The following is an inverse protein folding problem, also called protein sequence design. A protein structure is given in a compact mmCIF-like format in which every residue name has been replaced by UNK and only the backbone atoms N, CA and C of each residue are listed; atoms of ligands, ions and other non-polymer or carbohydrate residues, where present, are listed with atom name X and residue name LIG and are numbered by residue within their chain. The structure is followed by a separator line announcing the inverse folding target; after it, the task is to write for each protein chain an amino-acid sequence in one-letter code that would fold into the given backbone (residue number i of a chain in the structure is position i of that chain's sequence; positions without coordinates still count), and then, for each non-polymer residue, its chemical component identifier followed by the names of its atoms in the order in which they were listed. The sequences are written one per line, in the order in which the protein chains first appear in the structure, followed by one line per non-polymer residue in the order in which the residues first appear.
data_IF_455940778632
#
_entry.id   IF_455940778632
#
_cell.length_a   1.000
_cell.length_b   1.000
_cell.length_c   1.000
_cell.angle_alpha   90.00
_cell.angle_beta   90.00
_cell.angle_gamma   90.00
#
_symmetry.space_group_name_H-M   'P 1'
#
loop_
_entity.id
_entity.type
_entity.pdbx_description
1 polymer ?
#
# COMPACT_ATOMS: atom_id res chain seq x y z
N UNK A 1 -2.07 11.09 -27.92
CA UNK A 1 -0.79 11.36 -26.83
C UNK A 1 -1.00 10.14 -25.75
N UNK A 2 -0.06 9.19 -25.98
CA UNK A 2 0.41 7.91 -25.27
C UNK A 2 0.01 8.78 -23.98
N UNK A 3 -1.27 7.81 -23.08
CA UNK A 3 -0.90 7.59 -21.56
C UNK A 3 0.90 7.77 -21.11
N UNK A 4 0.70 8.53 -20.38
CA UNK A 4 2.44 8.58 -20.18
C UNK A 4 2.43 7.15 -18.76
N UNK A 5 3.02 6.11 -19.21
CA UNK A 5 2.78 5.12 -18.62
C UNK A 5 4.20 4.96 -17.60
N UNK A 6 3.51 5.44 -15.93
CA UNK A 6 4.21 6.07 -15.28
C UNK A 6 4.87 4.59 -14.36
N UNK A 7 6.52 4.49 -15.05
CA UNK A 7 7.25 3.23 -14.42
C UNK A 7 7.06 2.88 -13.06
N UNK A 8 7.17 1.71 -12.76
CA UNK A 8 6.90 0.76 -11.37
C UNK A 8 8.45 1.03 -11.00
N UNK A 9 8.67 0.88 -9.99
CA UNK A 9 10.26 0.87 -9.16
C UNK A 9 9.91 -0.12 -8.12
N UNK A 10 11.06 -0.77 -7.68
CA UNK A 10 11.09 -2.17 -7.16
C UNK A 10 12.72 -1.49 -6.26
N UNK A 11 12.86 -1.93 -4.92
CA UNK A 11 13.86 -1.97 -4.42
C UNK A 11 14.06 -2.77 -3.17
N UNK A 12 15.40 -3.58 -3.76
CA UNK A 12 15.38 -4.69 -2.03
C UNK A 12 14.21 -6.01 -2.04
N UNK A 13 14.22 -6.30 -0.69
CA UNK A 13 13.36 -7.67 -0.74
C UNK A 13 14.26 -9.13 -1.00
N UNK A 14 13.65 -10.01 -0.51
CA UNK A 14 14.09 -11.64 -0.30
C UNK A 14 13.67 -12.54 -1.59
N UNK A 15 14.89 -13.50 -1.88
CA UNK A 15 14.40 -14.71 -2.35
C UNK A 15 13.98 -15.76 -1.51
N UNK A 16 13.99 -16.94 -2.30
CA UNK A 16 14.01 -18.26 -1.03
C UNK A 16 15.23 -18.93 -0.92
N UNK A 17 15.61 -19.21 -0.10
CA UNK A 17 14.76 -19.06 1.37
C UNK A 17 14.36 -18.12 1.50
N UNK A 18 12.87 -17.55 2.37
CA UNK A 18 12.58 -16.49 2.93
C UNK A 18 13.57 -15.81 3.53
N UNK A 19 14.20 -14.64 3.84
CA UNK A 19 14.71 -14.00 4.87
C UNK A 19 16.57 -14.36 4.83
N UNK A 20 17.74 -15.61 3.81
CA UNK A 20 18.72 -16.02 3.50
C UNK A 20 18.72 -15.17 2.74
N UNK A 21 18.29 -14.79 0.98
CA UNK A 21 18.78 -14.27 0.25
C UNK A 21 18.50 -13.38 -0.44
N UNK A 22 18.82 -11.87 0.41
CA UNK A 22 18.26 -10.12 0.33
C UNK A 22 19.11 -9.88 -0.47
N UNK A 23 18.12 -8.91 -0.99
CA UNK A 23 19.03 -7.77 -2.28
C UNK A 23 18.66 -6.17 -1.85
N UNK A 24 19.69 -5.71 -2.41
CA UNK A 24 19.49 -4.39 -2.42
C UNK A 24 19.66 -3.59 -4.26
N UNK A 25 19.15 -4.20 -4.68
CA UNK A 25 18.99 -4.10 -6.53
C UNK A 25 18.17 -3.08 -6.22
N UNK A 26 18.00 -2.14 -7.60
CA UNK A 26 16.67 -1.12 -7.96
C UNK A 26 16.43 -1.78 -9.64
N UNK A 27 15.27 -2.02 -9.66
CA UNK A 27 14.61 -2.40 -10.87
C UNK A 27 13.50 -1.55 -11.25
N UNK A 28 13.80 -0.88 -12.15
CA UNK A 28 12.41 -0.09 -13.14
C UNK A 28 11.90 -1.27 -14.21
N UNK A 29 10.41 -1.05 -14.31
CA UNK A 29 9.24 -2.31 -15.03
C UNK A 29 8.64 -0.78 -15.83
N UNK A 30 8.83 -1.07 -17.23
CA UNK A 30 8.06 -0.17 -17.88
C UNK A 30 6.81 -1.18 -18.43
N UNK A 31 5.67 -0.35 -18.49
CA UNK A 31 4.37 -1.00 -18.41
C UNK A 31 3.82 -0.46 -20.24
N UNK A 32 3.40 -1.28 -20.82
CA UNK A 32 2.27 -1.36 -21.68
C UNK A 32 3.25 -2.21 -22.96
N UNK A 33 2.85 -1.69 -24.52
CA UNK A 33 2.97 -2.88 -25.35
C UNK A 33 4.21 -3.18 -24.99
N UNK A 34 5.28 -2.66 -25.13
CA UNK A 34 6.84 -2.65 -24.87
C UNK A 34 7.68 -2.22 -23.23
N UNK A 35 6.81 -3.39 -22.46
CA UNK A 35 7.08 -3.91 -21.14
C UNK A 35 8.56 -4.37 -21.11
N UNK A 36 9.39 -3.88 -20.18
CA UNK A 36 10.34 -4.51 -20.08
C UNK A 36 11.19 -4.38 -18.69
N UNK A 37 11.99 -5.02 -17.63
CA UNK A 37 12.34 -4.60 -16.53
C UNK A 37 13.81 -4.50 -17.20
N UNK A 38 14.14 -3.49 -16.26
CA UNK A 38 15.33 -3.24 -16.25
C UNK A 38 16.30 -3.06 -15.07
N UNK A 39 17.28 -3.56 -14.47
CA UNK A 39 18.36 -2.99 -13.64
C UNK A 39 18.74 -2.13 -13.87
N UNK A 40 18.66 -0.88 -12.51
CA UNK A 40 19.17 0.02 -12.35
C UNK A 40 20.71 -0.02 -12.38
N UNK A 41 21.82 0.29 -12.93
CA UNK A 41 23.05 0.72 -12.07
C UNK A 41 23.40 2.14 -11.62
N UNK A 42 23.34 1.31 -10.07
CA UNK A 42 23.22 2.20 -8.61
C UNK A 42 24.69 2.51 -8.07
N UNK A 43 25.24 3.36 -7.88
CA UNK A 43 26.35 3.46 -6.97
C UNK A 43 26.31 4.58 -6.06
N UNK A 44 27.25 4.60 -5.23
CA UNK A 44 27.57 5.72 -3.68
C UNK A 44 26.94 4.08 -2.66
N UNK A 45 26.02 5.47 -1.41
CA UNK A 45 25.77 4.51 -0.51
C UNK A 45 24.42 3.68 -0.11
N UNK A 46 24.70 2.73 -0.65
CA UNK A 46 23.98 1.45 -0.76
C UNK A 46 23.10 0.96 0.57
N UNK A 47 21.95 0.89 0.66
CA UNK A 47 21.70 0.39 1.98
C UNK A 47 22.15 -1.50 1.63
N UNK A 48 22.58 -2.10 2.94
CA UNK A 48 22.21 -3.58 2.95
C UNK A 48 21.66 -3.90 2.23
N UNK A 49 21.92 -5.24 1.64
CA UNK A 49 21.05 -6.13 0.89
C UNK A 49 19.56 -6.79 2.44
N UNK A 50 18.53 -6.28 1.69
CA UNK A 50 17.45 -6.50 3.07
C UNK A 50 15.89 -6.33 2.41
N UNK A 51 15.47 -6.45 3.24
CA UNK A 51 13.79 -6.44 2.83
C UNK A 51 12.32 -5.86 4.09
N UNK A 52 11.43 -5.58 3.39
CA UNK A 52 10.64 -5.25 4.10
C UNK A 52 10.96 -3.47 4.79
N UNK A 53 11.74 -2.53 3.93
CA UNK A 53 11.57 -1.12 3.89
C UNK A 53 10.65 -0.91 3.32
N UNK A 54 10.24 0.60 3.79
CA UNK A 54 9.10 1.47 3.80
C UNK A 54 9.49 2.27 2.39
N UNK A 55 9.03 2.35 1.82
CA UNK A 55 9.70 3.44 0.22
C UNK A 55 8.59 4.47 0.04
N UNK A 56 9.33 5.88 0.08
CA UNK A 56 8.50 6.62 -0.98
C UNK A 56 9.29 7.70 -1.71
N UNK A 57 8.57 7.96 -2.79
CA UNK A 57 9.30 9.23 -3.53
C UNK A 57 8.88 10.79 -2.72
N UNK A 58 9.61 11.41 -2.94
CA UNK A 58 9.69 12.68 -3.11
C UNK A 58 10.79 13.53 -3.58
N UNK A 59 10.34 14.61 -4.11
CA UNK A 59 11.02 15.14 -5.48
C UNK A 59 11.54 14.28 -6.03
N UNK A 60 12.69 14.38 -6.15
CA UNK A 60 13.83 13.56 -7.54
C UNK A 60 14.21 12.34 -6.78
N UNK A 61 14.47 11.93 -5.08
CA UNK A 61 14.54 10.88 -4.68
C UNK A 61 13.57 9.75 -3.82
N UNK A 62 13.82 8.55 -4.36
CA UNK A 62 13.09 7.25 -3.62
C UNK A 62 14.37 7.16 -2.54
N UNK A 63 13.49 7.22 -1.36
CA UNK A 63 13.90 6.87 -0.08
C UNK A 63 13.41 5.55 0.55
N UNK A 64 14.31 5.11 1.32
CA UNK A 64 14.07 3.66 1.93
C UNK A 64 14.02 4.02 3.51
N UNK A 65 12.94 3.35 4.48
CA UNK A 65 12.97 3.55 5.34
C UNK A 65 12.91 2.23 6.31
N UNK A 66 13.86 1.77 7.20
CA UNK A 66 13.66 0.37 7.85
C UNK A 66 13.90 -0.78 7.15
N UNK A 67 14.00 -1.82 7.72
CA UNK A 67 13.43 -3.18 7.04
C UNK A 67 14.41 -4.02 7.92
N UNK A 68 14.98 -5.17 7.17
CA UNK A 68 15.72 -6.47 7.94
C UNK A 68 16.58 -7.01 6.94
N UNK A 69 17.76 -7.37 7.44
CA UNK A 69 18.57 -8.23 6.62
C UNK A 69 18.33 -9.69 6.77
N UNK A 70 17.35 -10.13 8.28
CA UNK A 70 16.87 -11.49 8.29
C UNK A 70 17.15 -11.31 9.72
N UNK A 71 18.43 -10.80 10.30
CA UNK A 71 18.95 -11.31 11.41
C UNK A 71 18.88 -9.56 12.21
N UNK A 72 19.08 -8.78 11.68
CA UNK A 72 19.18 -7.19 12.47
C UNK A 72 18.09 -6.59 11.54
N UNK A 73 17.00 -5.51 12.57
CA UNK A 73 16.26 -4.41 12.25
C UNK A 73 16.97 -3.16 12.15
N UNK A 74 16.41 -2.77 11.24
CA UNK A 74 16.42 -1.28 11.35
C UNK A 74 15.97 -0.70 11.33
N UNK A 75 16.02 1.18 11.35
CA UNK A 75 15.32 1.79 10.96
C UNK A 75 16.18 3.44 9.99
N UNK A 76 17.37 2.79 9.25
CA UNK A 76 18.11 3.90 9.16
C UNK A 76 17.16 4.54 7.34
N UNK A 77 17.54 5.67 7.47
CA UNK A 77 16.73 6.77 6.32
C UNK A 77 18.51 6.64 5.28
N UNK A 78 17.71 5.86 3.65
CA UNK A 78 18.73 5.80 2.54
C UNK A 78 17.98 6.71 1.38
N UNK A 79 17.97 7.51 0.54
CA UNK A 79 18.11 7.87 -0.44
C UNK A 79 18.58 7.82 -2.14
N UNK A 80 17.79 7.44 -2.60
CA UNK A 80 18.16 7.28 -4.32
C UNK A 80 17.81 8.55 -5.07
N UNK A 81 19.23 9.48 -5.36
CA UNK A 81 18.58 10.28 -6.63
C UNK A 81 18.19 9.65 -7.50
N UNK A 82 17.17 9.88 -8.22
CA UNK A 82 16.50 9.13 -9.64
C UNK A 82 17.04 9.93 -10.82
N UNK A 83 17.47 10.83 -10.85
CA UNK A 83 18.30 11.46 -11.77
C UNK A 83 19.64 10.49 -12.26
N UNK A 84 20.94 11.05 -11.21
CA UNK A 84 22.24 10.19 -11.17
C UNK A 84 22.27 9.49 -10.55
N UNK A 85 21.10 8.37 -9.76
CA UNK A 85 21.19 6.97 -9.83
C UNK A 85 22.46 6.27 -8.78
N UNK A 86 22.68 7.66 -7.94
CA UNK A 86 23.62 7.78 -6.43
C UNK A 86 22.84 7.47 -5.45
N UNK A 87 22.64 6.72 -4.82
CA UNK A 87 22.70 6.52 -3.00
C UNK A 87 23.50 7.09 -2.08
N UNK A 88 22.47 7.83 -0.94
CA UNK A 88 23.37 8.31 -0.31
C UNK A 88 22.75 8.13 1.13
N UNK A 89 23.61 7.71 1.86
CA UNK A 89 23.18 7.67 3.76
C UNK A 89 22.57 8.82 4.08
N UNK A 90 21.61 9.00 4.22
CA UNK A 90 20.86 10.29 4.86
C UNK A 90 21.05 10.13 6.39
N UNK A 91 20.47 9.08 7.15
CA UNK A 91 20.06 8.70 8.49
C UNK A 91 20.80 7.15 8.52
N UNK A 92 21.56 7.33 10.07
CA UNK A 92 22.22 5.98 10.12
C UNK A 92 21.48 5.94 12.16
N UNK A 93 20.53 5.02 12.27
CA UNK A 93 20.27 4.96 13.80
C UNK A 93 20.87 4.32 14.40
N UNK A 94 21.12 4.95 16.30
CA UNK A 94 21.59 4.52 17.02
C UNK A 94 21.52 3.86 18.26
N UNK A 95 21.57 2.58 19.06
CA UNK A 95 20.69 2.28 19.93
C UNK A 95 20.72 3.15 21.13
N UNK A 96 21.80 3.97 21.47
CA UNK A 96 22.00 4.96 21.93
C UNK A 96 21.32 6.11 22.04
N UNK A 97 21.35 6.37 20.94
CA UNK A 97 20.58 7.87 20.80
C UNK A 97 18.52 7.77 21.38
N UNK A 98 17.90 8.60 22.29
CA UNK A 98 16.73 8.26 22.95
C UNK A 98 15.71 8.75 21.44
N UNK A 99 16.14 9.87 20.63
CA UNK A 99 15.49 9.88 19.53
C UNK A 99 15.46 8.57 18.32
N UNK A 100 16.23 8.45 18.28
CA UNK A 100 16.19 6.84 17.06
C UNK A 100 15.24 5.89 17.10
N UNK A 101 14.49 5.39 15.99
CA UNK A 101 13.31 4.76 16.82
C UNK A 101 14.27 3.34 16.65
N UNK A 102 13.34 2.10 17.36
CA UNK A 102 14.09 1.37 17.18
C UNK A 102 13.91 0.45 15.63
N UNK A 103 14.66 -0.29 15.44
CA UNK A 103 14.68 -0.73 13.99
C UNK A 103 13.42 -1.94 13.90
N UNK A 104 13.03 -1.70 12.60
CA UNK A 104 11.42 -2.35 12.28
C UNK A 104 11.41 -2.91 10.93
N UNK A 105 10.41 -3.95 10.53
CA UNK A 105 10.21 -4.36 9.20
C UNK A 105 8.67 -4.38 9.56
N UNK A 106 8.16 -4.32 8.10
CA UNK A 106 6.54 -4.91 7.38
C UNK A 106 5.74 -3.50 8.45
N UNK A 107 6.09 -2.54 8.77
CA UNK A 107 5.74 -1.68 8.64
C UNK A 107 5.30 -0.52 7.28
N UNK A 108 4.19 0.13 7.32
CA UNK A 108 3.90 0.92 7.04
C UNK A 108 4.53 2.44 6.56
N UNK A 109 4.53 2.71 5.51
CA UNK A 109 4.79 4.86 5.29
C UNK A 109 3.97 5.31 4.77
N UNK A 110 3.68 6.74 5.53
CA UNK A 110 3.25 7.79 5.03
C UNK A 110 3.92 9.22 4.65
N UNK A 111 3.73 9.76 4.10
CA UNK A 111 4.40 11.11 3.58
C UNK A 111 3.52 12.27 3.35
N UNK A 112 4.01 13.43 4.67
CA UNK A 112 2.49 14.28 4.15
C UNK A 112 3.82 15.90 3.42
N UNK A 113 5.23 15.54 2.73
CA UNK A 113 5.57 16.42 1.93
C UNK A 113 7.12 17.07 3.25
N UNK A 114 6.57 17.23 4.34
CA UNK A 114 7.93 17.56 5.40
C UNK A 114 8.89 16.21 6.03
N UNK A 115 7.48 15.38 6.83
CA UNK A 115 7.48 14.23 7.57
C UNK A 115 7.08 12.70 6.51
N UNK A 116 7.89 11.52 6.92
CA UNK A 116 7.77 10.63 6.47
C UNK A 116 7.46 9.75 7.94
N UNK A 117 6.19 9.10 8.28
CA UNK A 117 5.71 9.07 9.16
C UNK A 117 5.69 7.45 9.18
N UNK A 118 6.57 6.36 10.17
CA UNK A 118 6.18 4.86 10.18
C UNK A 118 5.10 4.28 10.90
N UNK A 119 4.45 3.38 10.61
CA UNK A 119 3.01 3.24 10.84
C UNK A 119 3.61 1.34 11.18
N UNK A 120 3.22 1.37 12.62
CA UNK A 120 3.31 0.05 13.06
C UNK A 120 4.48 -0.77 12.65
N UNK A 121 4.74 -2.17 12.12
CA UNK A 121 5.73 -2.64 11.76
C UNK A 121 6.19 -3.07 13.41
N UNK A 122 7.03 -4.41 13.38
CA UNK A 122 7.90 -4.63 14.76
C UNK A 122 9.10 -5.51 14.56
N UNK A 123 9.82 -6.26 15.01
CA UNK A 123 10.73 -7.34 14.81
C UNK A 123 10.43 -8.46 14.96
N UNK A 124 11.17 -9.38 15.02
CA UNK A 124 10.33 -11.12 15.79
C UNK A 124 9.64 -11.53 16.70
N UNK A 125 9.83 -10.25 17.80
CA UNK A 125 9.56 -10.57 19.14
C UNK A 125 8.44 -9.62 20.02
N UNK A 126 8.98 -8.07 18.56
CA UNK A 126 8.05 -6.77 19.48
C UNK A 126 7.31 -6.55 18.20
N UNK A 127 5.70 -5.70 18.46
CA UNK A 127 5.12 -5.46 17.51
C UNK A 127 4.96 -3.51 18.08
N UNK A 128 5.46 -2.56 16.95
CA UNK A 128 5.27 -1.07 17.70
C UNK A 128 3.44 -0.89 17.99
N UNK A 129 3.24 0.00 18.58
CA UNK A 129 2.28 0.81 18.90
C UNK A 129 1.89 1.75 17.49
N UNK A 130 0.87 2.44 17.76
CA UNK A 130 0.46 3.24 16.81
C UNK A 130 -0.06 4.56 17.48
N UNK A 131 0.50 4.85 18.82
CA UNK A 131 -0.43 5.81 19.63
C UNK A 131 0.89 6.91 19.64
N UNK A 132 2.07 6.24 19.49
CA UNK A 132 3.53 7.39 18.93
C UNK A 132 4.28 6.84 18.22
N UNK A 133 3.98 7.78 17.19
CA UNK A 133 4.90 6.81 15.54
C UNK A 133 6.03 7.45 15.51
N UNK A 134 6.89 7.11 14.56
CA UNK A 134 8.21 7.67 14.28
C UNK A 134 7.86 9.13 13.36
N UNK A 135 8.79 9.34 13.03
CA UNK A 135 8.49 10.54 12.26
C UNK A 135 9.82 10.78 11.42
N UNK A 136 10.16 10.94 10.18
CA UNK A 136 11.31 11.67 9.91
C UNK A 136 11.19 12.77 8.96
N UNK A 137 12.07 13.77 9.95
CA UNK A 137 12.11 15.02 8.99
C UNK A 137 12.67 15.37 7.73
N UNK A 138 12.24 15.68 6.76
CA UNK A 138 12.87 15.86 5.40
C UNK A 138 13.87 16.94 5.24
N UNK A 139 13.62 18.20 6.07
CA UNK A 139 14.11 18.77 6.15
C UNK A 139 15.40 18.97 6.87
N UNK A 140 15.44 18.25 8.24
CA UNK A 140 15.98 18.69 9.40
C UNK A 140 17.22 17.24 9.30
N UNK A 141 16.41 16.91 8.49
CA UNK A 141 17.32 14.51 8.48
C UNK A 141 17.24 13.97 9.81
N UNK A 142 16.01 14.32 10.20
CA UNK A 142 16.61 13.45 11.80
C UNK A 142 15.30 13.09 12.16
N UNK A 143 15.20 11.72 13.01
CA UNK A 143 14.17 11.55 13.73
C UNK A 143 13.02 12.17 14.82
N UNK A 144 12.19 12.54 14.45
CA UNK A 144 11.05 12.57 15.30
C UNK A 144 9.90 11.84 15.94
N UNK A 145 9.26 12.22 16.81
CA UNK A 145 7.86 11.30 17.37
C UNK A 145 6.75 12.10 17.22
N UNK A 146 5.89 11.46 16.63
CA UNK A 146 4.38 12.08 16.45
C UNK A 146 3.33 11.44 17.04
N UNK A 147 2.69 12.10 18.78
CA UNK A 147 2.10 11.50 19.17
C UNK A 147 0.93 11.64 18.24
N UNK A 148 0.13 10.37 18.50
CA UNK A 148 -1.19 11.04 17.69
C UNK A 148 -2.00 10.86 18.87
N UNK A 149 -3.42 11.13 18.38
CA UNK A 149 -4.52 11.72 19.35
C UNK A 149 -5.47 10.17 18.86
N UNK A 150 -5.99 9.22 20.15
CA UNK A 150 -7.33 8.09 19.84
C UNK A 150 -8.57 8.61 19.33
N UNK A 151 -9.21 8.26 18.91
CA UNK A 151 -10.77 8.19 18.31
C UNK A 151 -11.46 8.50 19.69
N UNK A 152 -11.89 9.84 19.25
CA UNK A 152 -12.72 10.31 20.22
C UNK A 152 -14.22 9.92 21.11
N UNK A 153 -14.96 9.02 19.51
CA UNK A 153 -15.86 8.42 19.26
C UNK A 153 -16.07 7.04 20.35
N UNK A 154 -14.67 6.18 20.73
CA UNK A 154 -14.32 4.76 21.14
C UNK A 154 -13.74 4.89 22.55
N UNK A 155 -13.62 5.87 23.23
CA UNK A 155 -13.03 6.63 24.51
C UNK A 155 -13.32 5.90 25.31
N UNK A 156 -14.74 5.32 25.52
CA UNK A 156 -15.60 4.84 26.52
C UNK A 156 -15.45 2.87 26.91
N UNK A 157 -15.00 3.00 25.94
CA UNK A 157 -14.58 0.96 25.40
C UNK A 157 -13.26 0.45 24.94
N UNK A 158 -12.94 0.89 23.81
CA UNK A 158 -11.45 1.34 23.63
C UNK A 158 -10.94 1.87 23.79
N UNK A 159 -9.25 1.79 24.11
CA UNK A 159 -8.42 3.26 24.23
C UNK A 159 -8.06 3.68 22.97
N UNK A 160 -9.35 3.77 22.08
CA UNK A 160 -9.33 4.82 21.04
C UNK A 160 -8.51 4.78 19.50
N UNK A 161 -6.91 3.67 19.95
CA UNK A 161 -6.49 3.60 19.38
C UNK A 161 -6.35 1.94 18.62
N UNK A 162 -6.33 2.02 17.17
CA UNK A 162 -5.61 0.97 16.13
C UNK A 162 -5.04 0.12 17.62
N UNK A 163 -5.40 -1.23 17.22
CA UNK A 163 -4.23 -2.67 18.42
C UNK A 163 -2.84 -2.32 18.04
N UNK A 164 -1.27 -2.42 18.37
CA UNK A 164 -0.22 -2.75 17.61
C UNK A 164 -0.24 -4.16 16.46
N UNK A 165 0.36 -3.11 15.34
CA UNK A 165 0.32 -4.51 14.36
C UNK A 165 0.99 -4.27 13.25
N UNK A 166 1.30 -5.48 12.59
CA UNK A 166 2.65 -5.66 11.56
C UNK A 166 1.94 -6.46 10.70
N UNK A 167 2.51 -6.32 9.50
CA UNK A 167 2.34 -6.50 7.80
C UNK A 167 0.31 -6.24 7.86
N UNK A 168 0.60 -5.63 8.16
CA UNK A 168 -0.74 -4.51 7.18
C UNK A 168 -1.12 -3.80 6.24
N UNK A 169 -1.78 -3.45 5.92
CA UNK A 169 -1.98 -2.46 4.59
C UNK A 169 -2.02 -1.37 4.92
N UNK A 170 -1.82 0.15 4.00
CA UNK A 170 -1.86 0.88 4.19
C UNK A 170 -1.70 2.17 3.10
N UNK A 171 -2.91 2.70 2.96
CA UNK A 171 -2.94 4.17 1.73
C UNK A 171 -3.15 5.47 2.02
N UNK A 172 -2.31 6.04 1.66
CA UNK A 172 -2.59 7.85 1.57
C UNK A 172 -3.71 8.15 0.93
N UNK A 173 -4.88 9.08 1.49
CA UNK A 173 -5.67 9.78 0.77
C UNK A 173 -5.48 11.25 1.08
N UNK A 174 -5.31 12.06 0.00
CA UNK A 174 -5.27 13.37 -0.22
C UNK A 174 -6.57 14.08 0.20
N UNK A 175 -6.90 14.89 1.20
CA UNK A 175 -8.35 15.71 0.87
C UNK A 175 -8.49 16.85 0.07
N UNK A 176 -9.72 17.09 -0.04
CA UNK A 176 -10.34 18.51 -1.13
C UNK A 176 -9.33 19.66 -0.23
N UNK A 177 -9.71 19.74 1.30
CA UNK A 177 -8.50 20.67 1.66
C UNK A 177 -7.22 20.95 2.21
N UNK A 178 -5.97 19.44 1.48
CA UNK A 178 -4.99 19.46 1.13
C UNK A 178 -4.74 18.59 2.13
N UNK A 179 -5.72 18.42 3.63
CA UNK A 179 -5.40 17.34 4.53
C UNK A 179 -4.88 15.74 4.01
N UNK A 180 -4.07 15.00 4.93
CA UNK A 180 -3.81 13.96 4.29
C UNK A 180 -4.38 13.11 5.67
N UNK A 181 -4.73 11.98 4.49
CA UNK A 181 -5.26 11.20 5.84
C UNK A 181 -4.96 9.67 5.53
N UNK A 182 -4.22 8.81 6.77
CA UNK A 182 -3.33 7.43 6.12
C UNK A 182 -4.83 6.12 6.85
N UNK A 183 -5.03 5.58 5.95
CA UNK A 183 -6.25 4.15 5.71
C UNK A 183 -4.98 3.54 6.03
N UNK A 184 -4.98 2.51 7.16
CA UNK A 184 -4.44 1.17 7.84
C UNK A 184 -5.91 -0.08 7.81
N UNK A 185 -5.33 -1.39 7.56
CA UNK A 185 -6.17 -2.48 7.43
C UNK A 185 -5.18 -3.44 7.72
N UNK A 186 -6.18 -4.40 8.48
CA UNK A 186 -5.20 -5.76 8.85
C UNK A 186 -4.31 -5.95 9.77
N UNK A 187 -3.32 -7.13 9.24
CA UNK A 187 -2.21 -7.00 10.27
C UNK A 187 -2.41 -7.86 11.46
N UNK A 188 -1.54 -8.25 12.18
CA UNK A 188 -1.04 -9.20 13.01
C UNK A 188 -0.40 -8.58 14.22
N UNK A 189 -1.02 -8.90 15.62
CA UNK A 189 0.05 -7.89 17.05
C UNK A 189 0.88 -8.81 16.94
N UNK A 190 1.63 -9.90 16.39
CA UNK A 190 3.16 -10.74 16.43
C UNK A 190 2.47 -12.23 17.67
N UNK A 191 1.60 -12.38 18.03
CA UNK A 191 1.49 -13.21 18.99
C UNK A 191 1.07 -14.27 18.38
N UNK A 192 0.90 -14.36 17.31
CA UNK A 192 0.49 -15.37 16.11
C UNK A 192 -0.92 -16.02 16.33
N UNK A 193 -1.47 -14.95 17.09
CA UNK A 193 -2.93 -15.51 18.10
C UNK A 193 -4.08 -14.65 17.52
N UNK A 194 -3.86 -13.17 17.29
CA UNK A 194 -4.67 -11.42 17.22
C UNK A 194 -4.23 -11.58 15.52
N UNK A 195 -5.47 -11.45 14.56
CA UNK A 195 -5.64 -11.34 13.42
C UNK A 195 -6.69 -9.99 13.12
N UNK A 196 -6.19 -8.78 12.30
CA UNK A 196 -7.32 -7.62 12.53
C UNK A 196 -7.91 -7.88 11.03
N UNK A 197 -9.21 -7.52 11.40
CA UNK A 197 -10.38 -7.09 9.83
C UNK A 197 -10.34 -5.46 9.84
N UNK A 198 -10.28 -5.18 10.72
CA UNK A 198 -10.81 -3.22 11.37
C UNK A 198 -10.29 -2.55 10.06
N UNK A 199 -10.60 -1.38 9.72
CA UNK A 199 -10.40 -0.24 8.96
C UNK A 199 -10.51 0.67 9.94
N UNK A 200 -8.73 1.77 9.79
CA UNK A 200 -8.45 2.99 10.62
C UNK A 200 -8.03 4.05 9.76
N UNK A 201 -8.28 5.31 10.15
CA UNK A 201 -7.46 6.22 9.27
C UNK A 201 -7.06 7.27 10.45
N UNK A 202 -5.89 7.29 10.25
CA UNK A 202 -4.86 9.07 10.72
C UNK A 202 -5.19 10.16 10.48
N UNK A 203 -5.56 11.27 10.23
CA UNK A 203 -5.11 12.67 9.74
C UNK A 203 -3.90 13.08 10.45
N UNK A 204 -3.07 13.69 9.43
CA UNK A 204 -1.79 13.90 9.68
C UNK A 204 -1.73 15.27 10.42
N UNK A 205 -2.69 15.86 9.82
CA UNK A 205 -3.25 17.38 10.43
C UNK A 205 -3.33 16.97 12.13
N UNK A 206 -4.22 16.98 11.80
CA UNK A 206 -4.99 16.38 13.48
C UNK A 206 -4.71 15.68 14.24
N UNK A 207 -3.98 14.99 13.92
CA UNK A 207 -3.54 13.74 14.82
C UNK A 207 -4.27 12.36 15.44
N UNK A 208 -5.92 12.71 14.73
CA UNK A 208 -6.48 11.61 15.16
C UNK A 208 -6.81 10.87 14.60
N UNK A 209 -6.60 9.10 14.76
CA UNK A 209 -7.56 8.34 14.51
C UNK A 209 -8.92 7.94 14.44
N UNK A 210 -9.16 7.52 13.55
CA UNK A 210 -10.39 7.36 13.72
C UNK A 210 -11.15 5.64 13.47
N UNK A 211 -11.89 4.79 13.67
CA UNK A 211 -12.05 3.87 13.35
C UNK A 211 -13.47 3.79 12.69
N UNK A 212 -12.87 3.17 11.01
CA UNK A 212 -14.31 3.26 10.60
C UNK A 212 -15.04 2.24 10.78
N UNK A 213 -16.36 2.49 11.45
CA UNK A 213 -17.14 1.67 12.16
C UNK A 213 -18.23 0.56 10.81
N UNK A 214 -18.07 1.70 9.88
CA UNK A 214 -19.55 0.86 8.74
C UNK A 214 -18.69 0.02 7.68
N UNK A 215 -17.13 -0.22 7.63
CA UNK A 215 -16.09 -0.94 7.05
C UNK A 215 -15.36 -1.65 7.63
N UNK A 216 -15.49 -3.19 7.34
CA UNK A 216 -14.50 -4.01 7.32
C UNK A 216 -13.92 -5.17 6.83
N UNK A 217 -12.85 -5.50 6.78
CA UNK A 217 -12.11 -7.05 5.60
C UNK A 217 -13.40 -8.22 6.24
N UNK A 218 -13.70 -8.21 5.05
CA UNK A 218 -14.73 -9.80 5.41
C UNK A 218 -13.89 -11.01 6.04
N UNK A 219 -12.97 -11.34 5.78
CA UNK A 219 -11.86 -12.03 6.85
C UNK A 219 -10.92 -11.51 7.75
N UNK A 220 -10.06 -11.63 8.79
CA UNK A 220 -8.77 -11.10 8.82
C UNK A 220 -7.65 -11.46 7.80
N UNK A 221 -6.80 -10.41 7.76
CA UNK A 221 -5.85 -10.57 6.65
C UNK A 221 -4.13 -10.15 7.09
N UNK A 222 -3.83 -10.58 6.45
CA UNK A 222 -2.14 -10.08 6.87
C UNK A 222 -1.34 -10.17 5.73
N UNK A 223 -0.39 -9.69 5.42
CA UNK A 223 0.59 -9.78 3.94
C UNK A 223 0.01 -8.76 2.75
N UNK A 224 -1.34 -8.34 3.13
CA UNK A 224 -1.92 -8.10 1.84
C UNK A 224 -1.75 -6.79 1.31
N UNK A 225 -1.27 -6.83 -0.04
CA UNK A 225 -1.34 -5.39 -0.33
C UNK A 225 -2.88 -4.15 -0.33
N UNK A 226 -2.37 -3.07 -0.60
CA UNK A 226 -3.56 -2.03 -0.82
C UNK A 226 -2.60 -0.93 -1.62
N UNK A 227 -4.11 -0.44 -2.28
CA UNK A 227 -3.56 0.77 -3.99
C UNK A 227 -4.77 1.82 -3.35
N UNK A 228 -4.64 2.96 -3.64
CA UNK A 228 -5.64 4.18 -4.26
C UNK A 228 -5.55 4.24 -5.35
N UNK A 229 -6.62 4.08 -6.28
CA UNK A 229 -7.16 4.14 -7.98
C UNK A 229 -7.56 6.07 -7.97
N UNK A 230 -6.55 7.03 -7.03
CA UNK A 230 -6.80 8.16 -7.59
C UNK A 230 -7.91 8.76 -7.48
N UNK A 231 -9.26 7.95 -7.58
CA UNK A 231 -10.45 8.44 -7.61
C UNK A 231 -11.46 8.03 -5.90
N UNK A 232 -10.25 8.25 -5.21
CA UNK A 232 -11.04 8.29 -3.55
C UNK A 232 -11.63 6.77 -3.39
N UNK A 233 -11.16 5.83 -4.28
CA UNK A 233 -11.41 3.86 -3.89
C UNK A 233 -10.01 3.48 -3.84
N UNK A 234 -9.97 2.52 -2.54
CA UNK A 234 -8.62 1.93 -2.22
C UNK A 234 -9.28 0.44 -2.58
N UNK A 235 -7.96 -0.63 -3.10
CA UNK A 235 -7.98 -1.40 -3.50
C UNK A 235 -7.36 -2.56 -2.77
N UNK A 236 -7.61 -3.61 -2.11
CA UNK A 236 -7.23 -4.65 -1.24
C UNK A 236 -6.62 -5.86 -1.91
N UNK A 237 -5.67 -6.23 -2.06
CA UNK A 237 -5.30 -7.48 -2.88
C UNK A 237 -4.63 -8.62 -2.36
N UNK A 238 -5.08 -9.43 -2.16
CA UNK A 238 -4.16 -11.36 -1.81
C UNK A 238 -3.80 -11.38 -0.11
N UNK A 239 -3.03 -11.00 0.31
CA UNK A 239 -2.81 -11.67 2.11
C UNK A 239 -2.75 -13.37 2.18
N UNK A 240 -2.62 -13.22 3.61
CA UNK A 240 -3.05 -14.57 3.91
C UNK A 240 -4.08 -14.36 5.06
N UNK A 241 -4.98 -15.43 4.99
CA UNK A 241 -5.85 -15.92 6.35
C UNK A 241 -5.88 -16.57 6.83
N UNK A 242 -5.31 -16.44 7.98
CA UNK A 242 -5.55 -17.54 9.28
C UNK A 242 -6.76 -18.29 9.52
N UNK A 243 -6.70 -19.39 9.50
CA UNK A 243 -7.53 -20.57 10.07
C UNK A 243 -6.70 -21.90 10.89
N UNK A 244 -7.22 -23.08 10.48
CA UNK A 244 -6.42 -24.29 11.00
C UNK A 244 -5.58 -24.39 10.01
N UNK A 245 -5.82 -23.96 9.07
CA UNK A 245 -4.53 -23.65 7.64
C UNK A 245 -3.99 -22.18 7.54
N UNK A 246 -3.29 -21.80 7.02
CA UNK A 246 -2.66 -20.26 7.01
C UNK A 246 -3.09 -20.94 5.25
N UNK A 247 -4.72 -19.84 4.59
CA UNK A 247 -4.36 -19.84 3.51
C UNK A 247 -4.45 -18.25 2.81
N UNK A 248 -3.52 -18.84 1.42
CA UNK A 248 -3.14 -17.53 1.04
C UNK A 248 -4.60 -16.98 0.05
N UNK A 249 -4.82 -16.03 -0.15
CA UNK A 249 -5.66 -15.46 -1.02
C UNK A 249 -5.52 -14.60 -2.10
N UNK A 250 -6.14 -14.43 -3.22
CA UNK A 250 -6.26 -13.63 -4.58
C UNK A 250 -7.23 -13.34 -4.66
N UNK A 251 -7.90 -12.29 -3.25
CA UNK A 251 -9.16 -11.69 -3.51
C UNK A 251 -9.09 -10.54 -3.84
N UNK A 252 -10.11 -9.41 -4.36
CA UNK A 252 -10.14 -8.13 -4.35
C UNK A 252 -11.16 -7.68 -3.83
N UNK A 253 -10.88 -7.25 -2.70
CA UNK A 253 -11.62 -6.04 -2.07
C UNK A 253 -11.77 -4.54 -2.81
N UNK A 254 -12.74 -3.83 -2.30
CA UNK A 254 -12.77 -2.14 -2.71
C UNK A 254 -13.66 -1.20 -1.32
N UNK A 255 -13.12 -0.48 -1.48
CA UNK A 255 -13.95 0.58 -0.46
C UNK A 255 -13.74 2.24 -1.09
N UNK A 256 -14.71 2.63 -0.85
CA UNK A 256 -14.51 4.00 -1.16
C UNK A 256 -14.12 4.75 0.82
N UNK A 257 -13.31 5.37 0.24
CA UNK A 257 -12.69 5.82 1.32
C UNK A 257 -13.24 7.86 1.20
N UNK A 258 -13.68 8.32 0.66
CA UNK A 258 -14.80 9.66 0.58
C UNK A 258 -16.21 8.83 -0.33
N UNK A 259 -16.73 10.10 -0.73
CA UNK A 259 -18.14 10.01 -1.26
C UNK A 259 -17.55 9.96 -2.56
N UNK A 260 -18.18 8.94 -3.11
CA UNK A 260 -17.75 8.90 -4.85
C UNK A 260 -17.94 10.06 -5.90
N UNK A 261 -17.68 10.34 -6.68
CA UNK A 261 -18.41 11.33 -7.70
C UNK A 261 -19.32 10.57 -8.30
N UNK A 262 -20.50 11.65 -8.33
CA UNK A 262 -21.72 10.82 -9.06
C UNK A 262 -21.49 10.08 -10.80
N UNK A 263 -20.52 10.64 -10.86
CA UNK A 263 -19.69 9.89 -12.20
C UNK A 263 -19.18 8.51 -12.34
N UNK A 264 -18.60 8.46 -11.50
CA UNK A 264 -17.79 6.92 -10.45
C UNK A 264 -18.83 5.82 -9.99
N UNK A 265 -20.32 6.45 -9.56
CA UNK A 265 -21.22 5.79 -8.74
C UNK A 265 -22.02 5.61 -10.57
N UNK A 266 -22.66 6.23 -11.51
CA UNK A 266 -22.50 5.94 -12.87
C UNK A 266 -22.09 4.94 -13.42
N UNK A 267 -19.96 4.85 -13.29
CA UNK A 267 -19.82 4.19 -13.75
C UNK A 267 -19.87 2.84 -12.91
N UNK A 268 -19.89 2.59 -11.77
CA UNK A 268 -20.27 1.49 -10.92
C UNK A 268 -21.44 0.88 -11.64
N UNK A 269 -22.22 1.37 -11.69
CA UNK A 269 -23.77 0.65 -12.23
C UNK A 269 -23.34 -0.15 -13.59
N UNK A 270 -22.84 1.10 -14.28
CA UNK A 270 -23.02 0.79 -15.96
C UNK A 270 -22.11 -0.53 -16.19
N UNK A 271 -20.97 -0.71 -15.06
CA UNK A 271 -20.07 -2.07 -14.88
C UNK A 271 -21.05 -2.92 -14.63
N UNK A 272 -21.68 -3.01 -13.83
CA UNK A 272 -22.29 -4.24 -12.79
C UNK A 272 -23.31 -4.58 -13.52
N UNK A 273 -24.31 -3.50 -14.40
CA UNK A 273 -25.33 -4.30 -15.09
C UNK A 273 -24.82 -4.44 -16.60
N UNK A 274 -23.65 -3.90 -17.31
CA UNK A 274 -23.09 -4.74 -18.48
C UNK A 274 -21.87 -5.04 -18.11
N UNK A 275 -21.62 -6.94 -18.58
CA UNK A 275 -20.50 -7.76 -18.40
C UNK A 275 -20.00 -7.77 -19.58
N UNK A 276 -20.29 -6.95 -20.70
CA UNK A 276 -19.98 -7.23 -22.11
C UNK A 276 -19.56 -5.78 -23.26
N UNK A 277 -18.74 -5.02 -21.77
CA UNK A 277 -18.48 -3.84 -22.67
C UNK A 277 -17.05 -4.24 -23.19
N UNK A 278 -16.27 -5.41 -22.51
CA UNK A 278 -14.96 -5.69 -23.46
C UNK A 278 -15.39 -5.91 -24.46
N UNK A 279 -16.37 -6.38 -25.41
CA UNK A 279 -16.93 -6.94 -26.54
C UNK A 279 -16.69 -5.23 -27.84
N UNK A 280 -16.86 -4.42 -27.10
CA UNK A 280 -16.94 -3.09 -28.16
C UNK A 280 -15.64 -2.45 -27.87
N UNK A 281 -15.26 -2.03 -29.09
CA UNK A 281 -14.03 -1.24 -29.14
C UNK A 281 -13.94 0.46 -28.89
N UNK A 282 -12.97 0.80 -28.56
CA UNK A 282 -12.85 2.47 -27.90
C UNK A 282 -14.03 3.42 -29.06
N UNK A 283 -13.72 3.46 -29.87
CA UNK A 283 -14.60 4.23 -30.95
C UNK A 283 -16.23 4.10 -30.61
N UNK A 284 -16.67 2.98 -30.61
CA UNK A 284 -17.80 2.67 -30.24
C UNK A 284 -18.34 3.07 -29.04
N UNK A 285 -17.91 2.52 -27.94
CA UNK A 285 -18.00 3.05 -26.46
C UNK A 285 -17.72 5.25 -26.40
N UNK A 286 -17.05 5.55 -27.76
CA UNK A 286 -17.05 6.79 -27.38
C UNK A 286 -18.35 7.12 -28.10
N UNK A 287 -18.90 6.70 -29.53
CA UNK A 287 -19.93 6.96 -29.67
C UNK A 287 -21.27 7.17 -29.64
N UNK A 288 -21.46 5.76 -28.21
CA UNK A 288 -22.58 5.56 -27.08
C UNK A 288 -22.42 6.94 -26.21
N UNK A 289 -21.55 7.68 -25.97
CA UNK A 289 -21.90 8.29 -25.12
C UNK A 289 -20.77 8.30 -23.57
N UNK A 290 -20.60 6.98 -23.84
CA UNK A 290 -19.13 6.84 -22.46
C UNK A 290 -17.91 8.27 -22.40
N UNK A 291 -17.69 8.74 -21.16
CA UNK A 291 -16.85 8.87 -21.48
C UNK A 291 -15.14 8.80 -21.47
N UNK A 292 -14.55 9.66 -22.52
CA UNK A 292 -12.90 9.02 -22.51
C UNK A 292 -12.43 8.35 -21.70
N UNK A 293 -11.93 8.69 -20.06
CA UNK A 293 -11.75 8.44 -18.83
C UNK A 293 -12.15 6.99 -18.34
N UNK A 294 -13.23 6.50 -18.88
CA UNK A 294 -14.27 5.40 -18.55
C UNK A 294 -14.07 4.48 -19.17
N UNK A 295 -13.75 5.23 -20.52
CA UNK A 295 -13.75 3.96 -22.15
C UNK A 295 -12.14 3.65 -21.97
N UNK A 296 -10.71 4.49 -21.10
CA UNK A 296 -9.61 3.76 -21.05
C UNK A 296 -9.50 2.60 -19.39
N UNK A 297 -10.29 2.25 -18.68
CA UNK A 297 -10.49 1.58 -18.16
C UNK A 297 -11.07 0.28 -18.46
N UNK A 298 -12.14 0.47 -19.48
CA UNK A 298 -12.00 -0.79 -20.31
C UNK A 298 -10.81 -1.73 -20.72
N UNK A 299 -11.06 -3.05 -20.17
CA UNK A 299 -9.71 -3.63 -20.79
C UNK A 299 -9.52 -3.92 -22.47
N UNK A 300 -8.55 -3.47 -23.10
CA UNK A 300 -8.30 -3.90 -24.74
C UNK A 300 -8.93 -4.81 -24.71
N UNK A 301 -9.67 -5.06 -26.13
CA UNK A 301 -10.23 -6.43 -26.83
C UNK A 301 -8.74 -7.31 -26.97
N UNK A 302 -8.76 -8.34 -26.00
CA UNK A 302 -8.33 -9.31 -26.43
C UNK A 302 -9.13 -10.34 -28.11
N UNK A 303 -7.53 -10.31 -29.17
CA UNK A 303 -8.17 -10.56 -30.23
C UNK A 303 -8.48 -12.09 -29.54
N UNK A 304 -9.29 -12.68 -30.41
CA UNK A 304 -9.90 -14.32 -29.84
C UNK A 304 -8.79 -15.31 -30.10
N UNK A 305 -8.17 -16.04 -29.39
CA UNK A 305 -7.45 -16.90 -29.40
C UNK A 305 -8.13 -17.90 -30.48
N UNK A 306 -7.65 -18.09 -31.55
CA UNK A 306 -7.96 -19.49 -32.64
C UNK A 306 -8.18 -20.56 -31.47
N UNK A 307 -9.53 -20.77 -31.61
CA UNK A 307 -10.32 -22.13 -31.43
C UNK A 307 -9.25 -23.05 -31.15
N UNK A 308 -8.31 -23.37 -29.66
CA UNK A 308 -7.98 -24.64 -29.59
C UNK A 308 -8.50 -24.98 -28.44
N UNK A 309 -9.60 -25.93 -29.16
CA UNK A 309 -10.20 -27.41 -27.74
C UNK A 309 -9.29 -27.74 -26.98
N UNK A 310 -9.52 -26.94 -25.54
CA UNK A 310 -8.90 -27.98 -24.48
C UNK A 310 -9.73 -27.12 -23.47
N UNK A 311 -10.29 -27.99 -22.70
CA UNK A 311 -11.41 -27.28 -21.15
C UNK A 311 -10.58 -26.45 -20.12
N UNK A 312 -11.14 -25.95 -19.35
CA UNK A 312 -10.96 -24.91 -18.16
C UNK A 312 -10.75 -23.52 -17.89
N UNK A 313 -10.85 -23.01 -18.50
CA UNK A 313 -9.86 -21.89 -18.35
C UNK A 313 -11.16 -21.11 -18.04
N UNK A 314 -10.90 -21.21 -16.65
CA UNK A 314 -12.00 -19.76 -15.21
C UNK A 314 -11.24 -18.72 -15.75
N UNK A 315 -12.21 -17.98 -15.77
CA UNK A 315 -11.80 -16.30 -15.96
C UNK A 315 -11.33 -15.53 -14.79
N UNK A 316 -9.92 -14.97 -15.14
CA UNK A 316 -9.43 -14.48 -14.52
C UNK A 316 -10.27 -13.12 -13.86
N UNK A 317 -11.37 -13.04 -13.88
CA UNK A 317 -12.23 -11.44 -13.54
C UNK A 317 -12.75 -11.79 -12.33
N UNK A 318 -11.76 -11.91 -11.22
CA UNK A 318 -12.30 -11.90 -9.93
C UNK A 318 -13.50 -11.07 -9.80
N UNK A 319 -14.85 -11.07 -9.53
CA UNK A 319 -15.65 -10.34 -9.58
C UNK A 319 -15.94 -9.56 -7.92
N UNK A 320 -15.12 -8.63 -8.22
CA UNK A 320 -14.73 -7.59 -6.84
C UNK A 320 -16.22 -7.29 -5.96
N UNK A 321 -16.21 -8.19 -4.84
CA UNK A 321 -16.85 -8.22 -4.01
C UNK A 321 -16.78 -6.89 -3.14
N UNK A 322 -17.81 -6.14 -3.11
CA UNK A 322 -17.74 -5.27 -2.27
C UNK A 322 -18.17 -5.35 -0.99
N UNK A 323 -17.68 -4.85 0.10
CA UNK A 323 -17.48 -4.70 1.60
C UNK A 323 -18.84 -4.16 1.73
N UNK A 324 -19.61 -5.13 2.45
CA UNK A 324 -20.88 -4.43 3.22
C UNK A 324 -20.87 -3.52 3.82
N UNK A 325 -21.59 -2.57 3.77
CA UNK A 325 -21.92 -1.41 4.56
C UNK A 325 -23.21 -2.19 5.13
N UNK A 326 -23.12 -2.56 6.37
CA UNK A 326 -24.57 -2.42 7.12
C UNK A 326 -24.77 -1.14 7.55
N UNK A 327 -26.29 -0.92 6.96
CA UNK A 327 -26.78 0.24 7.38
C UNK A 327 -27.83 -0.08 8.51
N UNK A 328 -27.67 0.11 9.81
CA UNK A 328 -28.74 0.29 10.94
C UNK A 328 -29.14 1.83 10.74
#
# INVERSE_FOLDING_TARGET
MYAFLTPLLSHGGTGYPFGETCSNDCYVYTIGDNAQVMRLGVTGDLPTAQYGPGIVIHNDYLYTIGGTTGFDYTCDVYRLNLHTKVWENVYICRPDMRDDPEGRYRHEVVYDGSYIYVLGGGTSHTVYDLQRIPAFNLTTNRWEYFDTIPDRMLRTYENGFPKPRKCLSCVQHTLPNGDIEAFITGGLQGDFSTYFNDIWKLNLRTKEWCKIVTAFLPRPLYFHSAAHAGNGCMYIFGGIEYSEKEVRRNCLFKMWMTIPKLSEICWDAITYYNNNLHYYNREKLLQIGIPERFVNRVPLQKRPRKHISDESSQSLIVTVKRMRSQTE
#
